data_IF_178725758704
#
_entry.id   IF_178725758704
#
_cell.length_a   1.000
_cell.length_b   1.000
_cell.length_c   1.000
_cell.angle_alpha   90.00
_cell.angle_beta   90.00
_cell.angle_gamma   90.00
#
_symmetry.space_group_name_H-M   'P 1'
#
loop_
_entity.id
_entity.type
_entity.pdbx_description
1 polymer ?
#
# COMPACT_ATOMS: atom_id res chain seq x y z
N UNK A 1 10.01 -21.96 -1.32
CA UNK A 1 9.48 -20.90 -0.57
C UNK A 1 8.33 -20.42 -1.79
N UNK A 2 7.21 -19.57 -0.86
CA UNK A 2 6.24 -19.12 -1.62
C UNK A 2 5.77 -18.05 -0.83
N UNK A 3 5.86 -16.74 -2.19
CA UNK A 3 5.92 -15.84 -1.82
C UNK A 3 4.26 -14.75 -1.76
N UNK A 4 3.48 -14.17 -1.02
CA UNK A 4 2.29 -13.53 -1.28
C UNK A 4 2.66 -12.27 -1.22
N UNK A 5 2.65 -11.31 -1.95
CA UNK A 5 2.46 -9.98 -1.56
C UNK A 5 1.46 -8.53 -2.15
N UNK A 6 1.18 -7.61 -1.68
CA UNK A 6 0.75 -6.83 -2.62
C UNK A 6 0.44 -5.40 -2.50
N UNK A 7 0.66 -4.34 -3.16
CA UNK A 7 0.39 -2.85 -2.06
C UNK A 7 -0.77 -2.30 -2.57
N UNK A 8 -1.30 -1.18 -1.11
CA UNK A 8 -2.17 -0.50 -1.36
C UNK A 8 -1.56 0.56 -0.71
N UNK A 9 -2.71 2.05 -0.97
CA UNK A 9 -2.44 3.52 -0.73
C UNK A 9 -3.68 3.30 0.47
N UNK A 10 -3.72 4.11 1.48
CA UNK A 10 -4.48 3.94 1.99
C UNK A 10 -4.89 5.44 3.07
N UNK A 11 -5.74 5.93 2.68
CA UNK A 11 -6.01 7.07 4.02
C UNK A 11 -7.15 6.79 5.13
N UNK A 12 -6.51 7.04 6.18
CA UNK A 12 -7.29 6.57 7.70
C UNK A 12 -7.83 7.99 8.32
N UNK A 13 -9.40 8.05 8.42
CA UNK A 13 -9.70 9.25 9.20
C UNK A 13 -10.99 8.54 10.48
N UNK A 14 -11.01 8.76 11.70
CA UNK A 14 -11.70 9.13 12.76
C UNK A 14 -13.02 9.93 12.66
N UNK A 15 -12.92 10.66 11.58
CA UNK A 15 -14.05 12.22 11.56
C UNK A 15 -14.43 12.20 10.16
N UNK A 16 -13.95 11.68 9.04
CA UNK A 16 -14.81 11.71 8.09
C UNK A 16 -14.90 9.81 7.48
N UNK A 17 -15.97 9.71 6.70
CA UNK A 17 -16.21 8.83 6.02
C UNK A 17 -16.08 8.54 4.84
N UNK A 18 -15.60 6.81 4.31
CA UNK A 18 -15.02 6.60 3.18
C UNK A 18 -15.42 7.32 1.91
N UNK A 19 -16.61 7.68 2.30
CA UNK A 19 -17.87 8.42 1.05
C UNK A 19 -17.07 9.82 0.87
N UNK A 20 -16.93 10.36 2.07
CA UNK A 20 -16.15 12.19 2.08
C UNK A 20 -14.99 12.28 1.57
N UNK A 21 -14.22 10.90 2.24
CA UNK A 21 -13.01 10.97 1.63
C UNK A 21 -12.69 10.76 -0.09
N UNK A 22 -13.84 10.28 -0.85
CA UNK A 22 -13.98 10.04 -2.16
C UNK A 22 -14.49 11.53 -3.33
N UNK A 23 -15.80 11.76 -2.10
CA UNK A 23 -16.39 12.97 -2.65
C UNK A 23 -15.02 14.01 -2.47
N UNK A 24 -13.86 14.39 -1.22
CA UNK A 24 -13.22 15.19 -1.51
C UNK A 24 -11.93 15.00 -2.64
N UNK A 25 -11.41 13.88 -2.87
CA UNK A 25 -10.41 13.69 -3.38
C UNK A 25 -10.89 13.17 -5.21
N UNK A 26 -12.10 13.02 -5.40
CA UNK A 26 -12.57 12.51 -6.48
C UNK A 26 -12.35 11.41 -7.10
N UNK A 27 -12.04 10.61 -6.12
CA UNK A 27 -11.82 8.95 -6.76
C UNK A 27 -12.39 8.25 -5.55
N UNK A 28 -12.92 7.14 -6.28
CA UNK A 28 -13.80 5.93 -5.41
C UNK A 28 -12.89 5.11 -4.94
N UNK A 29 -12.50 3.76 -4.01
CA UNK A 29 -11.33 3.65 -3.76
C UNK A 29 -12.21 1.93 -4.48
N UNK A 30 -11.22 1.16 -4.30
CA UNK A 30 -11.19 -0.28 -4.33
C UNK A 30 -11.96 -0.94 -3.29
N UNK A 31 -11.10 -0.12 -1.97
CA UNK A 31 -11.92 -0.80 -0.37
C UNK A 31 -12.03 -0.35 0.48
N UNK A 32 -13.29 -0.27 1.20
CA UNK A 32 -13.28 0.46 2.35
C UNK A 32 -13.29 -0.17 3.46
N UNK A 33 -13.10 0.20 4.96
CA UNK A 33 -12.85 -0.46 6.00
C UNK A 33 -13.41 0.40 7.07
N UNK A 34 -13.54 -0.48 8.20
CA UNK A 34 -14.19 0.25 9.32
C UNK A 34 -13.09 -0.49 10.58
N UNK A 35 -12.49 0.38 11.00
CA UNK A 35 -11.31 -0.33 12.51
C UNK A 35 -11.88 0.46 13.46
N UNK A 36 -12.00 -0.54 14.49
CA UNK A 36 -12.26 0.16 15.87
C UNK A 36 -11.74 -0.35 16.66
N UNK A 37 -10.99 -0.06 17.79
CA UNK A 37 -10.88 -1.28 18.97
C UNK A 37 -12.43 -1.55 19.50
N UNK A 38 -12.25 -2.86 20.03
CA UNK A 38 -13.51 -3.45 20.75
C UNK A 38 -13.35 -3.36 21.97
N UNK A 39 -11.78 -2.35 22.62
CA UNK A 39 -11.83 -1.93 24.12
C UNK A 39 -12.78 -0.73 23.85
N UNK A 40 -13.67 -0.87 25.48
CA UNK A 40 -14.58 0.40 25.74
C UNK A 40 -13.72 1.48 26.61
N UNK A 41 -12.57 1.19 26.84
CA UNK A 41 -11.71 1.57 27.51
C UNK A 41 -10.22 1.89 27.13
N UNK A 42 -9.50 3.04 27.04
CA UNK A 42 -10.58 4.69 26.58
C UNK A 42 -11.06 4.13 25.49
N UNK A 43 -12.28 4.48 25.17
CA UNK A 43 -13.04 4.42 24.11
C UNK A 43 -11.79 5.27 22.59
N UNK A 44 -11.55 4.23 21.88
CA UNK A 44 -10.65 4.33 20.61
C UNK A 44 -12.22 4.86 19.33
N UNK A 45 -12.18 6.04 18.80
CA UNK A 45 -13.04 5.97 17.72
C UNK A 45 -13.01 4.75 16.60
N UNK A 46 -13.65 4.60 16.29
CA UNK A 46 -13.77 4.37 14.73
C UNK A 46 -13.19 5.07 13.46
N UNK A 47 -12.07 4.50 13.54
CA UNK A 47 -11.28 4.58 12.35
C UNK A 47 -11.78 4.18 10.69
N UNK A 48 -12.21 5.01 9.91
CA UNK A 48 -12.43 4.55 8.35
C UNK A 48 -11.25 4.92 7.27
N UNK A 49 -10.99 3.83 7.13
CA UNK A 49 -10.41 3.44 5.86
C UNK A 49 -10.70 3.71 4.70
N UNK A 50 -10.00 4.09 3.82
CA UNK A 50 -10.06 4.36 1.84
C UNK A 50 -8.90 3.86 1.25
N UNK A 51 -8.95 2.86 0.42
CA UNK A 51 -8.04 1.93 -0.14
C UNK A 51 -7.77 2.14 -1.58
N UNK A 52 -6.68 2.02 -1.98
CA UNK A 52 -6.42 1.69 -3.33
C UNK A 52 -5.45 0.68 -3.68
N UNK A 53 -5.51 -0.36 -4.28
CA UNK A 53 -4.92 -1.86 -3.93
C UNK A 53 -4.38 -1.90 -5.38
N UNK A 54 -3.60 -2.78 -5.55
CA UNK A 54 -3.22 -3.83 -6.40
C UNK A 54 -2.42 -4.90 -6.05
N UNK A 55 -2.81 -6.21 -6.47
CA UNK A 55 -2.83 -7.76 -5.49
C UNK A 55 -2.60 -8.36 -7.24
N UNK A 56 -2.42 -7.76 -8.58
CA UNK A 56 -2.04 -8.74 -9.60
C UNK A 56 -0.88 -9.77 -9.08
N UNK A 57 -1.08 -10.93 -9.26
CA UNK A 57 0.18 -11.83 -9.61
C UNK A 57 1.34 -11.24 -10.50
N UNK A 58 2.23 -12.09 -10.28
CA UNK A 58 3.48 -12.50 -11.12
C UNK A 58 3.77 -10.59 -11.32
N UNK A 59 3.94 -9.74 -10.35
CA UNK A 59 4.37 -8.33 -10.31
C UNK A 59 5.06 -8.23 -9.40
N UNK A 60 6.30 -7.70 -9.52
CA UNK A 60 6.98 -7.49 -8.39
C UNK A 60 6.83 -5.82 -7.51
N UNK A 61 7.44 -6.05 -6.30
CA UNK A 61 6.96 -4.82 -5.81
C UNK A 61 6.83 -3.50 -6.01
N UNK A 62 8.16 -2.46 -6.92
CA UNK A 62 7.81 -1.75 -7.90
C UNK A 62 6.88 -1.49 -9.24
N UNK A 63 6.24 -2.56 -9.53
CA UNK A 63 5.08 -2.62 -10.53
C UNK A 63 3.85 -2.40 -9.53
N UNK A 64 3.55 -3.03 -8.61
CA UNK A 64 2.63 -3.04 -7.90
C UNK A 64 2.45 -1.63 -7.27
N UNK A 65 3.69 -1.03 -6.71
CA UNK A 65 3.89 0.50 -6.45
C UNK A 65 3.42 1.55 -7.32
N UNK A 66 4.26 1.48 -8.34
CA UNK A 66 3.62 2.04 -9.83
C UNK A 66 2.72 2.31 -10.44
N UNK A 67 1.88 0.89 -10.09
CA UNK A 67 0.11 1.16 -10.96
C UNK A 67 -0.88 1.72 -10.20
N UNK A 68 -0.46 1.67 -8.84
CA UNK A 68 -0.69 1.76 -7.49
C UNK A 68 -0.79 4.10 -7.87
N UNK A 69 0.52 4.16 -7.65
CA UNK A 69 0.71 5.57 -8.03
C UNK A 69 0.44 6.32 -9.38
N UNK A 70 -0.17 5.55 -10.35
CA UNK A 70 -0.27 5.96 -11.97
C UNK A 70 -2.00 6.15 -11.43
N UNK A 71 -2.74 5.42 -11.01
CA UNK A 71 -4.02 5.94 -10.56
C UNK A 71 -3.82 7.38 -9.63
N UNK A 72 -3.20 7.44 -8.35
CA UNK A 72 -3.28 8.38 -7.73
C UNK A 72 -2.51 9.79 -8.12
N UNK A 73 -1.86 9.85 -8.79
CA UNK A 73 -1.13 10.79 -9.20
C UNK A 73 -2.00 11.52 -9.98
N UNK A 74 -3.36 11.86 -10.43
CA UNK A 74 -4.08 12.56 -11.14
C UNK A 74 -4.88 13.50 -9.89
N UNK A 75 -4.81 13.02 -8.45
CA UNK A 75 -5.38 13.36 -7.99
C UNK A 75 -4.49 13.62 -6.69
N UNK A 76 -3.21 13.80 -6.55
CA UNK A 76 -2.14 14.18 -5.88
C UNK A 76 -2.52 15.41 -5.09
N UNK A 77 -2.55 16.74 -5.29
CA UNK A 77 -3.14 17.87 -4.86
C UNK A 77 -4.22 17.92 -3.81
N UNK A 78 -5.16 17.05 -4.06
CA UNK A 78 -6.60 16.97 -3.41
C UNK A 78 -6.29 15.38 -1.98
N UNK A 79 -5.53 14.66 -2.26
CA UNK A 79 -5.01 13.89 -1.63
C UNK A 79 -4.11 14.51 -0.78
N UNK A 80 -3.21 15.39 -0.89
CA UNK A 80 -1.81 16.03 -0.24
C UNK A 80 -2.76 17.53 0.38
N UNK A 81 -4.20 17.68 0.14
CA UNK A 81 -5.00 18.85 0.72
C UNK A 81 -5.77 18.17 2.10
N UNK A 82 -6.05 16.83 1.09
CA UNK A 82 -6.92 16.40 2.81
C UNK A 82 -6.31 15.59 3.96
N UNK A 83 -4.95 15.06 3.35
CA UNK A 83 -3.65 14.82 4.22
C UNK A 83 -2.91 15.85 5.33
N UNK A 84 -3.31 17.18 4.71
CA UNK A 84 -2.95 18.31 5.51
C UNK A 84 -4.02 18.73 6.53
N UNK A 85 -5.21 18.75 6.06
CA UNK A 85 -6.39 18.89 6.67
C UNK A 85 -6.66 17.93 8.23
N UNK A 86 -6.68 16.36 7.68
CA UNK A 86 -6.36 15.48 8.87
C UNK A 86 -5.20 15.33 9.59
N UNK A 87 -4.08 16.01 9.34
CA UNK A 87 -3.03 16.09 10.27
C UNK A 87 -2.97 17.24 11.61
N UNK A 88 -3.66 18.47 10.97
CA UNK A 88 -4.21 19.53 11.93
C UNK A 88 -4.25 19.02 13.59
N UNK A 89 -3.58 18.96 14.36
CA UNK A 89 -3.62 18.41 15.89
C UNK A 89 -3.17 17.33 16.08
N UNK A 90 -2.69 16.19 15.00
CA UNK A 90 -2.34 14.89 15.16
C UNK A 90 -1.17 14.32 15.02
N UNK A 91 -0.61 13.27 15.49
CA UNK A 91 0.61 13.05 15.40
C UNK A 91 0.57 11.40 14.25
N UNK A 92 1.40 11.07 13.59
CA UNK A 92 0.96 10.07 12.38
C UNK A 92 0.87 11.06 10.90
N UNK A 93 1.42 10.02 9.68
CA UNK A 93 0.63 10.26 8.87
C UNK A 93 -1.13 9.42 8.54
N UNK A 94 -2.17 10.03 8.31
CA UNK A 94 -3.18 9.32 8.04
C UNK A 94 -3.08 8.99 6.44
N UNK A 95 -2.03 8.65 5.54
CA UNK A 95 -1.87 8.68 4.17
C UNK A 95 -0.86 7.63 4.27
N UNK A 96 -1.05 6.40 3.81
CA UNK A 96 -0.18 5.34 4.30
C UNK A 96 -0.03 4.82 2.53
N UNK A 97 1.35 4.45 1.87
CA UNK A 97 1.25 3.45 1.04
C UNK A 97 1.87 2.55 1.64
N UNK A 98 1.02 0.91 1.66
CA UNK A 98 1.65 -0.30 2.66
C UNK A 98 1.99 -1.06 1.26
N UNK A 99 3.17 -1.75 1.63
CA UNK A 99 4.01 -3.10 0.94
C UNK A 99 3.43 -4.16 2.15
N UNK A 100 2.82 -5.49 1.75
CA UNK A 100 2.44 -6.32 2.18
C UNK A 100 3.06 -7.33 1.64
N UNK A 101 3.92 -8.20 2.56
CA UNK A 101 4.45 -9.96 1.84
C UNK A 101 4.33 -10.51 2.92
N UNK A 102 4.12 -12.07 2.92
CA UNK A 102 3.97 -12.91 3.21
C UNK A 102 5.10 -14.02 2.49
N UNK A 103 6.12 -14.48 3.35
CA UNK A 103 6.77 -15.67 3.27
C UNK A 103 6.36 -17.02 3.22
N UNK A 104 6.02 -18.30 2.92
CA UNK A 104 5.75 -19.49 2.77
C UNK A 104 4.63 -19.83 3.03
N UNK A 105 3.58 -18.55 2.11
CA UNK A 105 2.18 -18.45 2.20
C UNK A 105 1.50 -19.29 1.52
N UNK A 106 0.42 -20.77 1.89
CA UNK A 106 -0.03 -20.92 0.63
C UNK A 106 -0.40 -20.77 -0.44
N UNK A 107 -1.12 -19.60 -0.34
CA UNK A 107 -1.92 -18.90 -1.78
C UNK A 107 -0.62 -18.44 -2.62
N UNK A 108 0.81 -18.19 -1.94
CA UNK A 108 1.78 -17.01 -2.37
C UNK A 108 1.90 -17.99 -3.81
N UNK A 109 3.01 -17.47 -4.24
CA UNK A 109 3.56 -17.57 -5.80
C UNK A 109 4.59 -18.61 -5.51
N UNK A 110 4.85 -19.45 -6.38
CA UNK A 110 6.40 -20.58 -5.81
C UNK A 110 7.40 -19.78 -6.89
N UNK A 111 8.30 -20.17 -6.70
CA UNK A 111 9.71 -19.85 -6.80
C UNK A 111 10.25 -20.09 -8.19
N UNK A 112 10.18 -19.22 -9.18
CA UNK A 112 10.88 -20.23 -10.36
C UNK A 112 12.04 -20.05 -10.03
N UNK A 113 12.31 -21.55 -10.93
CA UNK A 113 13.90 -22.39 -10.45
C UNK A 113 14.26 -22.03 -11.71
N UNK A 114 14.02 -21.62 -13.00
CA UNK A 114 14.40 -21.47 -14.35
C UNK A 114 15.11 -19.96 -14.18
N UNK A 115 16.58 -20.51 -14.98
CA UNK A 115 17.14 -19.83 -15.44
C UNK A 115 17.08 -18.88 -16.30
N UNK A 116 17.42 -17.73 -15.95
CA UNK A 116 16.54 -16.54 -17.71
C UNK A 116 18.50 -17.28 -18.57
N UNK A 117 19.29 -17.23 -17.97
CA UNK A 117 20.12 -17.55 -19.05
C UNK A 117 20.48 -19.24 -18.86
N UNK A 118 20.12 -20.19 -20.19
CA UNK A 118 20.33 -21.50 -20.17
C UNK A 118 21.72 -21.89 -19.89
N UNK A 119 22.39 -21.25 -19.53
CA UNK A 119 24.15 -21.54 -19.50
C UNK A 119 24.32 -22.05 -17.88
N UNK A 120 23.24 -21.36 -17.19
CA UNK A 120 23.04 -21.01 -15.70
C UNK A 120 22.27 -21.81 -15.19
N UNK A 121 22.30 -22.13 -13.90
CA UNK A 121 21.12 -23.20 -12.82
C UNK A 121 20.71 -21.90 -12.24
N UNK A 122 19.49 -21.27 -11.68
CA UNK A 122 19.40 -20.86 -10.89
C UNK A 122 19.60 -21.02 -9.40
N UNK A 123 19.80 -20.35 -8.13
CA UNK A 123 20.07 -20.96 -6.78
C UNK A 123 18.92 -20.72 -6.10
N UNK A 124 18.27 -21.90 -5.34
CA UNK A 124 17.18 -21.65 -4.56
C UNK A 124 16.98 -20.79 -3.42
N UNK A 125 15.99 -19.84 -3.23
CA UNK A 125 16.38 -18.45 -2.48
C UNK A 125 16.52 -17.44 -3.23
N UNK A 126 16.25 -17.47 -4.47
CA UNK A 126 16.53 -16.15 -5.06
C UNK A 126 14.90 -16.16 -6.00
N UNK A 127 13.77 -15.90 -5.48
CA UNK A 127 12.70 -16.08 -5.65
C UNK A 127 12.33 -14.59 -6.27
N UNK A 128 11.71 -15.02 -7.33
CA UNK A 128 11.47 -13.79 -8.64
C UNK A 128 10.56 -11.94 -7.68
N UNK A 129 10.15 -12.18 -7.19
CA UNK A 129 9.61 -10.98 -6.27
C UNK A 129 10.11 -10.68 -5.59
N UNK A 130 11.54 -10.78 -5.40
CA UNK A 130 12.39 -10.27 -3.95
C UNK A 130 13.16 -9.28 -4.95
N UNK A 131 13.26 -8.48 -4.12
CA UNK A 131 14.19 -7.13 -4.71
C UNK A 131 13.22 -6.27 -5.28
N UNK A 132 13.28 -5.06 -4.24
CA UNK A 132 12.06 -4.35 -5.26
C UNK A 132 13.11 -2.74 -4.97
N UNK A 133 12.66 -1.73 -5.56
CA UNK A 133 13.45 -0.17 -5.97
C UNK A 133 11.98 1.32 -5.52
N UNK A 134 12.38 1.75 -4.82
CA UNK A 134 11.33 3.16 -5.18
C UNK A 134 12.23 4.49 -6.19
N UNK A 135 11.56 4.34 -7.22
CA UNK A 135 11.92 5.60 -8.05
C UNK A 135 11.93 6.84 -7.28
N UNK A 136 12.67 8.14 -7.85
CA UNK A 136 12.20 9.34 -8.02
C UNK A 136 10.99 10.13 -8.10
N UNK A 137 10.07 9.26 -8.92
CA UNK A 137 8.82 9.83 -9.16
C UNK A 137 7.72 9.34 -7.92
N UNK A 138 7.97 7.98 -7.73
CA UNK A 138 6.80 7.70 -6.37
C UNK A 138 7.43 7.93 -4.79
N UNK A 139 8.98 8.62 -4.82
CA UNK A 139 9.31 9.49 -3.62
C UNK A 139 8.72 10.96 -3.63
N UNK A 140 9.15 11.66 -4.79
CA UNK A 140 8.06 12.72 -5.18
C UNK A 140 6.60 13.04 -4.62
N UNK A 141 5.78 11.84 -5.19
CA UNK A 141 4.30 12.03 -5.05
C UNK A 141 4.27 11.60 -3.61
N UNK A 142 4.95 10.68 -2.23
CA UNK A 142 4.86 10.17 -1.10
C UNK A 142 5.10 12.20 -0.48
N UNK A 143 6.22 12.22 -1.15
CA UNK A 143 6.48 13.82 -0.14
C UNK A 143 5.28 14.73 -0.87
N UNK A 144 4.68 14.91 -2.09
CA UNK A 144 3.84 16.02 -2.11
C UNK A 144 2.12 15.34 -1.59
N UNK A 145 2.42 14.28 -1.18
CA UNK A 145 1.28 13.77 -0.90
C UNK A 145 1.17 13.67 0.66
N UNK A 146 1.94 13.87 1.25
CA UNK A 146 2.41 13.76 2.67
C UNK A 146 2.25 12.23 3.25
N UNK A 147 2.24 11.58 2.08
CA UNK A 147 1.95 9.56 2.34
C UNK A 147 3.73 9.21 2.88
N UNK A 148 3.42 8.58 4.17
CA UNK A 148 4.55 7.64 4.43
C UNK A 148 4.30 6.02 3.62
N UNK A 149 5.49 5.55 3.41
CA UNK A 149 5.78 4.15 2.84
C UNK A 149 5.81 3.49 3.91
N UNK A 150 5.30 2.22 4.30
CA UNK A 150 5.26 1.39 4.91
C UNK A 150 5.59 0.23 4.80
N UNK A 151 5.98 -1.07 5.30
CA UNK A 151 6.78 -2.46 4.54
C UNK A 151 6.14 -3.24 5.88
N UNK A 152 5.19 -4.02 5.43
CA UNK A 152 4.78 -5.16 6.71
C UNK A 152 5.30 -6.43 6.30
N UNK A 153 6.44 -7.41 6.66
CA UNK A 153 6.83 -8.63 5.95
C UNK A 153 6.04 -9.77 7.56
N UNK A 154 5.91 -10.76 6.87
CA UNK A 154 5.22 -12.24 7.75
C UNK A 154 5.81 -13.03 6.96
N UNK A 155 6.17 -14.04 8.12
CA UNK A 155 6.34 -15.35 7.91
C UNK A 155 5.97 -16.55 9.04
#
# INVERSE_FOLDING_TARGET
>A
MRVRQYVYFVMRSDILSAAEMSARIGLDPDEVMIQGSRSLRPLRPAVHAWKITCRDPGLTVDEMISRVVDRLEPFGEAIGGLVEELHLGRTGSCAVLQVVRYFDDEEGEVEDLRSPDPALEKIPGQHQLLGWHVDGRVVRFLASTGAELDVDEYG
#
